data_IF_093074688415
#
_entry.id   IF_093074688415
#
_cell.length_a   1.000
_cell.length_b   1.000
_cell.length_c   1.000
_cell.angle_alpha   90.00
_cell.angle_beta   90.00
_cell.angle_gamma   90.00
#
_symmetry.space_group_name_H-M   'P 1'
#
loop_
_entity.id
_entity.type
_entity.pdbx_description
1 polymer ?
#
# COMPACT_ATOMS: atom_id res chain seq x y z
N UNK A 1 13.89 0.26 -13.90
CA UNK A 1 14.27 -1.01 -13.34
C UNK A 1 15.62 -0.94 -12.58
N UNK A 2 16.47 -0.91 -13.13
CA UNK A 2 18.03 -0.39 -12.15
C UNK A 2 18.00 0.49 -10.93
N UNK A 3 17.77 1.05 -10.40
CA UNK A 3 17.26 1.86 -9.61
C UNK A 3 16.76 0.81 -7.95
N UNK A 4 15.82 0.06 -8.58
CA UNK A 4 15.42 -1.02 -7.81
C UNK A 4 16.10 -2.53 -7.31
N UNK A 5 16.92 -2.51 -8.11
CA UNK A 5 17.98 -3.56 -8.05
C UNK A 5 19.41 -2.92 -7.19
N UNK A 6 19.56 -1.78 -7.87
CA UNK A 6 20.64 -0.99 -6.58
C UNK A 6 19.97 -0.80 -5.11
N UNK A 7 18.88 -0.59 -5.32
CA UNK A 7 17.99 -0.49 -3.71
C UNK A 7 18.32 -2.11 -3.06
N UNK A 8 18.62 -2.88 -3.47
CA UNK A 8 18.02 -4.25 -3.20
C UNK A 8 19.44 -4.32 -2.76
N UNK A 9 20.59 -4.38 -3.89
CA UNK A 9 22.08 -4.23 -3.68
C UNK A 9 22.63 -3.87 -3.10
N UNK A 10 22.26 -2.22 -2.21
CA UNK A 10 22.69 -1.88 -0.99
C UNK A 10 22.49 -2.59 -0.25
N UNK A 11 22.02 -3.32 -0.06
CA UNK A 11 21.48 -4.16 1.43
C UNK A 11 22.43 -5.43 1.68
N UNK A 12 23.35 -5.14 2.80
CA UNK A 12 24.26 -6.26 3.27
C UNK A 12 22.71 -7.20 3.52
N UNK A 13 21.76 -7.30 4.03
CA UNK A 13 21.07 -8.85 4.52
C UNK A 13 20.51 -9.50 3.22
N UNK A 14 20.57 -8.61 2.10
CA UNK A 14 20.09 -9.28 1.16
C UNK A 14 21.36 -10.02 0.23
N UNK A 15 20.97 -11.60 0.00
CA UNK A 15 21.62 -12.54 -0.67
C UNK A 15 21.20 -12.22 -2.11
N UNK A 16 19.85 -13.03 -1.82
CA UNK A 16 19.86 -13.13 -3.52
C UNK A 16 18.47 -12.13 -4.14
N UNK A 17 18.69 -11.74 -5.31
CA UNK A 17 17.40 -11.01 -5.63
C UNK A 17 16.63 -11.60 -6.73
N UNK A 18 15.47 -11.72 -6.37
CA UNK A 18 14.43 -12.74 -7.27
C UNK A 18 13.74 -12.11 -8.14
N UNK A 19 13.88 -11.41 -9.73
CA UNK A 19 12.76 -10.92 -10.28
C UNK A 19 12.66 -11.88 -11.37
N UNK A 20 10.74 -11.62 -11.49
CA UNK A 20 9.98 -11.92 -12.34
C UNK A 20 9.61 -11.10 -13.46
N UNK A 21 9.47 -11.96 -14.55
CA UNK A 21 9.57 -11.21 -15.93
C UNK A 21 8.72 -12.44 -16.92
N UNK A 22 7.79 -11.59 -18.00
CA UNK A 22 6.92 -11.99 -18.89
C UNK A 22 7.35 -11.90 -20.13
N UNK A 23 8.27 -11.62 -20.79
CA UNK A 23 8.90 -11.81 -21.69
C UNK A 23 10.53 -11.83 -21.98
N UNK A 24 11.13 -12.51 -22.73
CA UNK A 24 12.60 -12.18 -23.16
C UNK A 24 13.24 -11.40 -23.40
N UNK A 25 12.37 -10.16 -23.51
CA UNK A 25 13.16 -8.65 -23.64
C UNK A 25 13.29 -8.34 -22.31
N UNK A 26 12.48 -8.08 -21.39
CA UNK A 26 12.53 -8.20 -20.06
C UNK A 26 13.58 -8.63 -18.99
N UNK A 27 14.07 -9.96 -19.74
CA UNK A 27 15.36 -11.02 -19.21
C UNK A 27 16.76 -9.54 -19.49
N UNK A 28 16.60 -9.33 -20.97
CA UNK A 28 17.73 -9.44 -21.71
C UNK A 28 17.61 -8.04 -20.74
N UNK A 29 16.79 -7.10 -20.68
CA UNK A 29 17.17 -5.82 -20.10
C UNK A 29 17.48 -5.57 -18.27
N UNK A 30 17.07 -6.39 -17.79
CA UNK A 30 17.18 -7.11 -16.29
C UNK A 30 18.99 -7.65 -16.54
N UNK A 31 19.04 -8.48 -17.36
CA UNK A 31 20.65 -8.79 -16.62
C UNK A 31 21.41 -7.19 -17.50
N UNK A 32 21.41 -7.18 -18.63
CA UNK A 32 21.73 -5.54 -18.73
C UNK A 32 21.41 -4.63 -17.28
N UNK A 33 20.51 -4.30 -16.75
CA UNK A 33 20.54 -3.43 -15.61
C UNK A 33 21.72 -4.18 -14.64
N UNK A 34 21.38 -5.35 -14.34
CA UNK A 34 22.52 -5.84 -12.71
C UNK A 34 23.95 -5.80 -13.61
N UNK A 35 24.52 -5.97 -14.71
CA UNK A 35 25.71 -6.63 -15.69
C UNK A 35 26.40 -5.11 -15.33
N UNK A 36 26.07 -3.96 -15.62
CA UNK A 36 26.13 -2.64 -15.56
C UNK A 36 26.60 -1.57 -14.62
N UNK A 37 25.65 -1.68 -13.74
CA UNK A 37 25.18 -1.26 -12.49
C UNK A 37 24.96 -1.92 -11.10
N UNK A 38 25.02 -2.83 -10.98
CA UNK A 38 24.73 -3.88 -9.93
C UNK A 38 25.19 -4.28 -9.06
N UNK A 39 26.10 -3.79 -9.15
CA UNK A 39 27.38 -3.95 -7.62
C UNK A 39 26.76 -3.84 -5.95
N UNK A 40 27.03 -4.50 -5.40
CA UNK A 40 27.05 -4.48 -4.12
C UNK A 40 27.17 -2.77 -3.20
N UNK A 41 26.56 -2.40 -2.94
CA UNK A 41 26.34 -0.86 -1.99
C UNK A 41 27.33 0.05 -3.48
N UNK A 42 26.66 -0.20 -4.53
CA UNK A 42 26.81 1.09 -5.70
C UNK A 42 25.70 2.34 -5.43
N UNK A 43 25.37 2.36 -4.98
CA UNK A 43 24.35 3.74 -4.75
C UNK A 43 24.84 4.56 -4.10
N UNK A 44 24.98 5.31 -4.87
CA UNK A 44 25.70 6.91 -4.40
C UNK A 44 24.78 7.82 -3.11
N UNK A 45 25.27 8.54 -2.67
CA UNK A 45 24.75 9.28 -1.71
C UNK A 45 23.08 9.67 -2.09
N UNK A 46 23.60 10.36 -3.28
CA UNK A 46 22.63 11.24 -4.04
C UNK A 46 21.44 10.41 -4.16
N UNK A 47 21.69 9.15 -4.85
CA UNK A 47 20.25 8.02 -4.63
C UNK A 47 19.70 7.61 -3.64
N UNK A 48 20.32 7.45 -2.79
CA UNK A 48 20.04 7.33 -1.55
C UNK A 48 19.26 7.96 -0.94
N UNK A 49 19.55 9.34 -0.72
CA UNK A 49 18.87 10.56 -0.53
C UNK A 49 17.08 10.77 -1.15
N UNK A 50 17.63 10.55 -2.78
CA UNK A 50 16.26 10.55 -3.56
C UNK A 50 15.53 9.71 -3.52
N UNK A 51 15.82 8.44 -3.12
CA UNK A 51 14.73 7.10 -2.26
C UNK A 51 13.67 7.54 -0.95
N UNK A 52 14.90 8.13 -0.57
CA UNK A 52 14.33 8.36 1.04
C UNK A 52 13.29 9.70 0.75
N UNK A 53 13.85 10.48 0.18
CA UNK A 53 12.56 11.59 0.34
C UNK A 53 10.89 11.70 -0.42
N UNK A 54 11.35 10.20 -1.58
CA UNK A 54 10.57 9.93 -2.69
C UNK A 54 9.73 8.92 -0.98
N UNK A 55 10.33 8.12 -0.50
CA UNK A 55 9.29 6.93 0.48
C UNK A 55 9.04 8.17 1.69
N UNK A 56 9.58 8.88 2.14
CA UNK A 56 8.78 9.84 3.42
C UNK A 56 7.29 10.78 2.30
N UNK A 57 7.46 11.54 1.53
CA UNK A 57 6.93 11.79 0.34
C UNK A 57 5.19 11.16 0.17
N UNK A 58 5.76 9.87 -0.17
CA UNK A 58 4.67 8.43 -0.39
C UNK A 58 4.33 8.15 0.74
N UNK A 59 5.01 7.95 1.82
CA UNK A 59 4.38 7.56 3.00
C UNK A 59 3.47 8.73 4.12
N UNK A 60 3.65 9.86 3.26
CA UNK A 60 2.72 11.15 4.17
C UNK A 60 1.10 10.82 3.23
N UNK A 61 1.14 10.51 2.37
CA UNK A 61 0.29 10.45 1.49
C UNK A 61 -0.63 9.45 2.29
N UNK A 62 -0.27 8.28 2.59
CA UNK A 62 -0.80 7.23 3.07
C UNK A 62 -1.78 7.49 4.70
N UNK A 63 -2.92 7.69 4.60
CA UNK A 63 -4.13 7.60 5.64
C UNK A 63 -3.89 6.16 6.41
N UNK A 64 -3.67 5.27 6.28
CA UNK A 64 -3.95 3.80 7.03
C UNK A 64 -2.88 2.91 6.40
N UNK A 65 -1.90 2.17 7.48
CA UNK A 65 -1.09 1.65 7.06
C UNK A 65 -1.91 0.47 6.65
N UNK A 66 -2.69 0.11 6.18
CA UNK A 66 -3.25 -1.21 5.83
C UNK A 66 -2.64 -1.97 5.30
N UNK A 67 -2.01 -3.40 4.71
CA UNK A 67 -1.50 -4.33 4.15
C UNK A 67 -2.85 -4.66 3.35
N UNK A 68 -3.94 -4.68 3.35
CA UNK A 68 -4.99 -5.78 2.67
C UNK A 68 -4.54 -7.44 2.86
N UNK A 69 -4.35 -7.80 4.45
CA UNK A 69 -4.60 -9.26 4.33
C UNK A 69 -5.50 -9.88 5.15
N UNK A 70 -6.31 -8.82 5.27
CA UNK A 70 -7.91 -9.70 5.13
C UNK A 70 -8.41 -10.41 6.44
N UNK A 71 -7.47 -10.15 7.72
CA UNK A 71 -7.45 -10.37 9.08
C UNK A 71 -8.05 -10.55 10.03
N UNK A 72 -8.79 -9.00 9.91
CA UNK A 72 -10.31 -8.23 9.99
C UNK A 72 -11.49 -9.03 9.65
N UNK A 73 -11.49 -9.51 8.53
CA UNK A 73 -12.95 -10.11 8.34
C UNK A 73 -12.91 -11.43 8.28
N UNK A 74 -13.86 -11.80 8.45
CA UNK A 74 -15.42 -11.27 7.95
C UNK A 74 -15.76 -10.05 9.51
N UNK A 75 -16.41 -9.34 9.07
CA UNK A 75 -16.72 -8.06 10.01
C UNK A 75 -17.95 -8.87 10.80
N UNK A 76 -18.32 -8.76 11.84
CA UNK A 76 -19.59 -9.27 12.59
C UNK A 76 -20.74 -8.78 11.75
N UNK A 77 -20.70 -6.77 11.07
CA UNK A 77 -21.87 -6.19 10.54
C UNK A 77 -20.98 -5.89 9.08
N UNK A 78 -20.20 -7.05 8.09
CA UNK A 78 -20.28 -7.22 6.60
C UNK A 78 -19.42 -5.70 6.59
N UNK A 79 -18.89 -5.01 7.33
CA UNK A 79 -17.97 -3.88 6.73
C UNK A 79 -16.69 -4.66 6.49
N UNK A 80 -16.24 -3.86 4.58
CA UNK A 80 -15.43 -4.49 3.74
C UNK A 80 -14.54 -3.49 4.24
N UNK A 81 -14.09 -3.66 5.47
CA UNK A 81 -12.47 -2.61 6.24
C UNK A 81 -11.23 -2.63 5.09
N UNK A 82 -10.92 -3.79 4.71
CA UNK A 82 -9.83 -3.20 3.74
C UNK A 82 -10.07 -2.39 2.27
N UNK A 83 -10.90 -2.42 2.10
CA UNK A 83 -11.13 -2.05 0.34
C UNK A 83 -11.87 -0.71 1.37
N UNK A 84 -12.66 0.01 2.05
CA UNK A 84 -12.46 1.10 2.84
C UNK A 84 -11.13 1.86 2.71
N UNK A 85 -10.10 1.28 3.45
CA UNK A 85 -9.22 2.07 3.95
C UNK A 85 -8.48 2.22 2.55
N UNK A 86 -8.51 1.27 1.53
CA UNK A 86 -7.71 1.70 0.16
C UNK A 86 -8.05 2.47 -0.38
N UNK A 87 -9.58 3.01 -0.24
CA UNK A 87 -10.09 4.27 -1.00
C UNK A 87 -9.93 5.51 -0.29
N UNK A 88 -9.91 5.30 1.22
CA UNK A 88 -9.49 6.51 1.92
C UNK A 88 -8.05 6.87 1.05
N UNK A 89 -6.94 5.74 1.43
CA UNK A 89 -5.68 5.91 1.08
C UNK A 89 -5.58 6.60 -0.08
N UNK A 90 -6.28 5.68 -1.22
CA UNK A 90 -6.51 6.66 -2.80
C UNK A 90 -6.74 7.60 -3.06
N UNK A 91 -7.75 8.29 -2.20
CA UNK A 91 -8.04 9.65 -1.91
C UNK A 91 -7.33 10.55 -1.75
N UNK A 92 -6.45 10.53 -0.86
CA UNK A 92 -5.18 10.83 -0.66
C UNK A 92 -4.08 10.92 -1.61
N UNK A 93 -3.70 9.63 -1.85
CA UNK A 93 -2.52 9.16 -2.90
C UNK A 93 -2.63 10.30 -4.41
N UNK A 94 -3.97 10.30 -4.85
CA UNK A 94 -3.91 11.10 -6.14
C UNK A 94 -4.79 12.20 -6.09
N UNK A 95 -5.41 12.75 -4.97
CA UNK A 95 -5.98 13.77 -4.34
C UNK A 95 -7.23 14.01 -5.45
N UNK A 96 -7.86 12.86 -5.53
CA UNK A 96 -9.26 12.84 -6.25
C UNK A 96 -10.27 11.93 -5.26
N UNK A 97 -10.90 12.66 -3.89
CA UNK A 97 -11.83 12.56 -3.69
C UNK A 97 -13.16 12.16 -4.39
N UNK A 98 -13.33 12.67 -5.22
CA UNK A 98 -14.75 12.51 -5.58
C UNK A 98 -14.69 11.18 -6.37
N UNK A 99 -13.55 10.15 -7.11
CA UNK A 99 -13.60 9.56 -7.75
C UNK A 99 -13.84 7.92 -6.70
N UNK A 100 -13.01 8.48 -5.76
CA UNK A 100 -12.61 7.40 -4.40
C UNK A 100 -14.03 7.26 -3.81
N UNK A 101 -15.23 8.03 -3.66
CA UNK A 101 -16.63 8.51 -3.00
C UNK A 101 -17.28 8.14 -4.50
N UNK A 102 -17.22 7.77 -5.73
CA UNK A 102 -18.07 7.15 -6.43
C UNK A 102 -17.75 5.53 -6.13
N UNK A 103 -16.52 4.98 -6.23
CA UNK A 103 -16.26 3.92 -6.01
C UNK A 103 -16.67 3.07 -4.60
N UNK A 104 -16.70 4.32 -3.31
CA UNK A 104 -16.99 3.83 -2.51
C UNK A 104 -18.47 3.76 -2.15
N UNK A 105 -19.57 4.45 -2.81
CA UNK A 105 -20.92 4.70 -3.44
C UNK A 105 -21.18 3.35 -4.09
N UNK A 106 -20.42 3.38 -4.90
CA UNK A 106 -21.06 2.12 -6.33
C UNK A 106 -20.38 0.29 -5.74
N UNK A 107 -19.53 0.24 -5.16
CA UNK A 107 -19.11 -0.90 -4.60
C UNK A 107 -19.39 -1.36 -3.01
N UNK A 108 -19.34 -0.20 -2.51
CA UNK A 108 -19.41 -0.71 -0.68
C UNK A 108 -20.66 -0.49 -0.27
N UNK A 109 -21.51 1.10 -0.60
CA UNK A 109 -22.66 1.38 -0.37
C UNK A 109 -23.96 0.57 -0.49
N UNK A 110 -23.09 0.48 -2.30
CA UNK A 110 -24.21 -0.26 -2.79
C UNK A 110 -24.44 -2.23 -2.26
N UNK A 111 -23.83 -2.42 -2.12
CA UNK A 111 -23.85 -4.09 -1.16
C UNK A 111 -23.84 -4.07 0.50
N UNK A 112 -24.20 -2.30 1.09
CA UNK A 112 -24.76 -2.53 2.05
C UNK A 112 -23.32 -3.14 3.49
N UNK A 113 -21.99 -2.86 2.94
CA UNK A 113 -20.84 -3.31 3.30
C UNK A 113 -19.74 -2.15 3.58
N UNK A 114 -20.54 -1.08 3.71
CA UNK A 114 -20.07 0.44 3.99
C UNK A 114 -19.34 0.49 4.96
N UNK A 115 -18.64 1.71 5.54
CA UNK A 115 -17.94 1.97 6.93
C UNK A 115 -19.31 1.84 8.27
N UNK A 116 -20.81 2.74 7.50
CA UNK A 116 -21.42 3.31 8.14
C UNK A 116 -22.26 1.49 9.21
N UNK A 117 -21.86 0.94 8.57
CA UNK A 117 -21.95 -0.30 9.14
C UNK A 117 -21.56 -0.62 10.30
N UNK A 118 -20.38 0.09 10.75
CA UNK A 118 -19.38 -0.48 11.71
C UNK A 118 -19.48 -0.09 13.11
N UNK A 119 -20.32 -0.47 14.38
CA UNK A 119 -20.71 -0.98 15.88
C UNK A 119 -19.80 -0.78 16.70
N UNK A 120 -18.66 -0.50 16.00
CA UNK A 120 -17.64 -0.17 17.13
C UNK A 120 -16.98 -1.32 18.13
N UNK A 121 -17.25 -2.72 17.36
CA UNK A 121 -17.09 -3.97 18.75
C UNK A 121 -15.91 -4.13 19.02
N UNK A 122 -14.34 -3.94 18.23
CA UNK A 122 -13.16 -3.93 18.50
C UNK A 122 -12.86 -5.15 17.75
N UNK A 123 -13.42 -6.24 17.67
CA UNK A 123 -13.18 -7.24 16.93
C UNK A 123 -11.84 -7.30 16.20
N UNK A 124 -11.84 -6.83 14.77
CA UNK A 124 -10.75 -6.45 13.92
C UNK A 124 -9.83 -6.22 14.52
N UNK A 125 -9.45 -4.96 15.19
CA UNK A 125 -8.52 -4.87 16.21
C UNK A 125 -7.69 -6.00 16.94
N UNK A 126 -8.43 -6.77 17.50
CA UNK A 126 -7.33 -7.85 17.79
C UNK A 126 -7.15 -8.78 16.74
N UNK A 127 -7.52 -8.93 15.68
CA UNK A 127 -7.25 -9.31 14.53
C UNK A 127 -5.71 -8.96 13.63
N UNK A 128 -5.53 -7.58 13.76
CA UNK A 128 -4.75 -6.46 13.14
C UNK A 128 -3.47 -7.14 13.38
N UNK A 129 -2.68 -7.27 12.51
CA UNK A 129 -1.67 -7.65 12.95
C UNK A 129 -0.22 -6.62 12.69
N UNK A 130 -0.72 -5.61 11.59
CA UNK A 130 -0.14 -3.81 12.33
C UNK A 130 -0.91 -2.79 13.16
N UNK A 131 -1.41 -3.80 14.30
CA UNK A 131 -2.26 -3.00 15.03
C UNK A 131 -2.96 -1.38 14.99
N UNK A 132 -3.16 -1.19 13.81
CA UNK A 132 -4.61 -0.10 13.02
C UNK A 132 -5.53 0.07 14.20
N UNK A 133 -5.72 1.09 14.66
CA UNK A 133 -7.03 1.69 15.85
C UNK A 133 -8.12 1.73 14.28
N UNK A 134 -8.04 0.88 13.52
CA UNK A 134 -9.18 0.01 12.36
C UNK A 134 -10.54 1.04 13.02
N UNK A 135 -11.20 1.27 14.09
CA UNK A 135 -12.28 2.14 14.67
C UNK A 135 -12.55 3.11 14.17
N UNK A 136 -11.54 3.84 14.30
CA UNK A 136 -10.84 5.44 14.63
C UNK A 136 -10.58 5.86 13.15
N UNK A 137 -10.03 4.76 12.10
CA UNK A 137 -9.72 4.97 10.89
C UNK A 137 -11.21 4.39 10.08
N UNK A 138 -12.21 3.97 10.43
CA UNK A 138 -13.42 3.60 9.63
C UNK A 138 -14.54 5.35 10.01
N UNK A 139 -14.22 6.05 11.12
CA UNK A 139 -14.48 6.85 11.23
C UNK A 139 -14.47 8.06 10.37
N UNK A 140 -13.20 8.25 9.92
CA UNK A 140 -12.28 8.67 9.14
C UNK A 140 -13.06 8.38 7.47
N UNK A 141 -13.90 7.36 7.24
CA UNK A 141 -13.54 7.13 6.20
C UNK A 141 -15.29 7.45 5.75
N UNK A 142 -16.06 7.35 6.70
CA UNK A 142 -17.38 7.78 7.31
C UNK A 142 -17.28 9.53 6.72
N UNK A 143 -16.55 10.03 7.60
CA UNK A 143 -16.36 11.78 6.96
C UNK A 143 -16.08 12.56 6.22
N UNK A 144 -15.30 11.57 5.25
CA UNK A 144 -14.63 12.25 3.74
C UNK A 144 -15.89 11.47 2.81
N UNK A 145 -16.64 10.10 2.85
CA UNK A 145 -17.17 9.63 1.83
C UNK A 145 -18.65 10.05 2.24
N UNK A 146 -19.20 9.82 3.53
CA UNK A 146 -20.53 10.00 3.62
C UNK A 146 -21.08 10.99 3.42
#
# INVERSE_FOLDING_TARGET
MEWAFKFLYDKEEISVVLSGMSSLEQVIDNIKAVGSQGDANSMTKIEKKIIEDLSKEFKSKIKVNCTGCKYCLPCPKGVQIPLCFELLNSSSMFNDIKKAKDMYNGFLVSEGSDASNCVECGACEQKCPQHINIIEKLKEVRELFE
#
